data_IF_545918851597
#
_entry.id   IF_545918851597
#
_cell.length_a   1.000
_cell.length_b   1.000
_cell.length_c   1.000
_cell.angle_alpha   90.00
_cell.angle_beta   90.00
_cell.angle_gamma   90.00
#
_symmetry.space_group_name_H-M   'P 1'
#
loop_
_entity.id
_entity.type
_entity.pdbx_description
1 polymer ?
#
# COMPACT_ATOMS: atom_id res chain seq x y z
N UNK A 1 -14.63 15.36 5.62
CA UNK A 1 -14.25 14.55 4.78
C UNK A 1 -12.73 13.44 5.81
N UNK A 2 -14.39 12.68 5.93
CA UNK A 2 -13.28 11.33 6.42
C UNK A 2 -12.07 10.74 5.50
N UNK A 3 -11.20 11.33 6.61
CA UNK A 3 -9.85 10.67 5.58
C UNK A 3 -10.23 8.74 5.45
N UNK A 4 -10.25 7.91 4.83
CA UNK A 4 -10.51 6.73 4.36
C UNK A 4 -9.31 6.09 5.36
N UNK A 5 -9.86 5.23 6.08
CA UNK A 5 -8.66 4.38 7.09
C UNK A 5 -7.84 3.01 6.32
N UNK A 6 -8.00 3.30 5.27
CA UNK A 6 -7.54 2.19 4.25
C UNK A 6 -5.87 2.09 5.12
N UNK A 7 -4.71 2.97 5.16
CA UNK A 7 -3.23 3.13 5.44
C UNK A 7 -3.08 2.10 6.94
N UNK A 8 -4.15 3.11 7.61
CA UNK A 8 -4.01 2.39 9.16
C UNK A 8 -4.36 1.27 9.15
N UNK A 9 -5.78 0.87 8.30
CA UNK A 9 -5.90 -0.86 8.34
C UNK A 9 -4.84 -1.74 7.77
N UNK A 10 -3.91 -1.71 6.68
CA UNK A 10 -2.91 -1.83 6.11
C UNK A 10 -2.78 -1.80 7.86
N UNK A 11 -1.74 -1.10 8.32
CA UNK A 11 -0.58 -0.92 8.89
C UNK A 11 -0.82 -1.90 10.06
N UNK A 12 -2.05 -2.07 10.45
CA UNK A 12 -2.14 -2.83 11.45
C UNK A 12 -2.55 -4.73 11.06
N UNK A 13 -2.85 -4.66 9.95
CA UNK A 13 -3.02 -5.93 9.36
C UNK A 13 -1.47 -6.61 9.05
N UNK A 14 -0.30 -5.75 8.75
CA UNK A 14 0.77 -5.75 8.56
C UNK A 14 1.01 -6.19 10.06
N UNK A 15 0.93 -5.71 10.80
CA UNK A 15 1.76 -5.30 12.39
C UNK A 15 1.42 -6.47 13.14
N UNK A 16 0.01 -6.99 12.90
CA UNK A 16 -0.64 -8.35 13.40
C UNK A 16 0.16 -9.58 12.53
N UNK A 17 0.79 -9.58 11.44
CA UNK A 17 1.64 -10.63 10.74
C UNK A 17 2.95 -10.91 11.54
N UNK A 18 3.63 -9.19 11.18
CA UNK A 18 5.30 -9.24 11.84
C UNK A 18 5.05 -9.73 13.13
N UNK A 19 4.21 -9.06 14.24
CA UNK A 19 4.62 -9.29 15.55
C UNK A 19 4.62 -10.81 16.25
N UNK A 20 3.78 -11.60 15.27
CA UNK A 20 3.98 -13.56 15.86
C UNK A 20 5.83 -13.72 15.57
N UNK A 21 6.44 -12.41 14.45
CA UNK A 21 7.66 -13.46 14.58
C UNK A 21 9.05 -12.71 15.66
N UNK A 22 10.14 -13.69 15.54
CA UNK A 22 11.21 -13.21 16.80
C UNK A 22 11.78 -11.77 15.85
N UNK A 23 11.75 -10.54 16.99
CA UNK A 23 13.01 -9.68 16.19
C UNK A 23 14.36 -9.64 15.62
N UNK A 24 14.54 -11.00 16.15
CA UNK A 24 16.22 -10.89 15.44
C UNK A 24 16.17 -11.07 13.90
N UNK A 25 14.56 -12.04 13.42
CA UNK A 25 14.42 -12.55 12.46
C UNK A 25 14.13 -11.05 11.18
N UNK A 26 12.99 -10.40 11.94
CA UNK A 26 12.59 -9.39 11.52
C UNK A 26 14.33 -8.03 10.85
N UNK A 27 14.80 -7.96 11.88
CA UNK A 27 16.09 -7.00 11.78
C UNK A 27 17.11 -7.65 10.71
N UNK A 28 17.40 -8.82 10.87
CA UNK A 28 18.12 -10.33 9.87
C UNK A 28 17.39 -10.25 8.26
N UNK A 29 16.78 -9.65 8.24
CA UNK A 29 15.72 -9.65 6.73
C UNK A 29 15.36 -8.31 6.58
N UNK A 30 15.43 -7.19 7.19
CA UNK A 30 15.52 -5.96 7.28
C UNK A 30 13.65 -5.59 6.94
N UNK A 31 13.00 -6.26 7.61
CA UNK A 31 11.23 -6.37 7.48
C UNK A 31 10.76 -5.36 8.68
N UNK A 32 10.65 -3.96 8.21
CA UNK A 32 9.67 -3.48 8.81
C UNK A 32 8.51 -2.60 8.13
N UNK A 33 7.13 -2.40 8.81
CA UNK A 33 6.36 -1.52 8.27
C UNK A 33 6.60 0.15 8.45
N UNK A 34 6.55 0.76 7.19
CA UNK A 34 6.81 2.37 6.94
C UNK A 34 5.22 2.93 8.22
N UNK A 35 5.74 3.81 9.42
CA UNK A 35 4.75 4.04 10.12
C UNK A 35 3.75 5.08 9.49
N UNK A 36 1.97 5.27 9.70
CA UNK A 36 0.99 5.84 8.79
C UNK A 36 1.83 7.14 8.45
N UNK A 37 1.97 7.61 9.59
CA UNK A 37 2.68 9.55 9.60
C UNK A 37 3.83 9.45 8.40
N UNK A 38 4.68 8.48 8.12
CA UNK A 38 5.55 8.42 7.29
C UNK A 38 5.46 8.03 5.66
N UNK A 39 4.05 7.30 5.59
CA UNK A 39 3.36 7.10 4.57
C UNK A 39 2.91 7.81 4.06
N UNK A 40 2.27 9.05 5.12
CA UNK A 40 1.65 9.89 4.32
C UNK A 40 1.99 10.80 4.05
N UNK A 41 3.15 11.17 4.80
CA UNK A 41 4.19 12.13 4.59
C UNK A 41 5.09 11.93 3.09
N UNK A 42 5.27 10.84 2.57
CA UNK A 42 5.81 10.02 1.29
C UNK A 42 5.09 10.02 0.46
N UNK A 43 3.67 10.38 0.49
CA UNK A 43 2.48 10.26 -0.35
C UNK A 43 2.81 11.66 -0.90
N UNK A 44 2.76 12.78 -0.15
CA UNK A 44 2.62 13.76 -0.53
C UNK A 44 3.73 14.40 -1.32
N UNK A 45 5.16 13.84 -1.09
CA UNK A 45 5.96 14.04 -1.66
C UNK A 45 5.89 13.64 -3.31
N UNK A 46 5.70 12.85 -3.93
CA UNK A 46 5.32 12.71 -5.18
C UNK A 46 4.70 13.74 -5.63
N UNK A 47 4.66 14.20 -7.21
CA UNK A 47 4.01 14.95 -7.82
C UNK A 47 3.10 14.57 -8.53
N UNK A 48 2.49 15.19 -9.34
CA UNK A 48 1.06 15.17 -9.72
C UNK A 48 1.15 13.71 -10.71
N UNK A 49 0.27 12.89 -10.20
CA UNK A 49 0.26 11.47 -10.86
C UNK A 49 -0.51 11.68 -11.82
N UNK A 50 -0.25 11.45 -13.21
CA UNK A 50 -1.47 11.28 -14.10
C UNK A 50 -2.05 10.15 -14.15
N UNK A 51 -3.46 10.31 -14.85
CA UNK A 51 -4.33 9.09 -15.47
C UNK A 51 -3.43 8.34 -16.15
N UNK A 52 -3.97 7.07 -16.22
CA UNK A 52 -2.83 5.85 -16.76
C UNK A 52 -1.03 5.78 -16.15
N UNK A 53 -1.39 6.02 -15.13
CA UNK A 53 0.27 5.94 -14.59
C UNK A 53 0.13 4.67 -13.74
N UNK A 54 1.61 4.32 -14.13
CA UNK A 54 2.13 2.96 -13.07
C UNK A 54 2.44 2.99 -11.85
N UNK A 55 2.20 2.90 -10.79
CA UNK A 55 3.05 2.74 -9.50
C UNK A 55 3.83 1.22 -9.13
N UNK A 56 5.00 1.76 -8.96
CA UNK A 56 6.05 0.57 -8.44
C UNK A 56 5.94 0.59 -7.25
N UNK A 57 5.79 -0.63 -6.14
CA UNK A 57 6.59 -0.57 -5.19
C UNK A 57 7.15 -2.17 -4.75
N UNK A 58 8.48 -2.17 -5.04
CA UNK A 58 9.06 -3.17 -5.00
C UNK A 58 9.38 -3.50 -3.42
N UNK A 59 8.85 -3.39 -2.47
CA UNK A 59 8.72 -4.04 -1.10
C UNK A 59 8.15 -3.65 -0.60
N UNK A 60 6.30 -3.80 -0.95
CA UNK A 60 5.07 -3.39 -0.51
C UNK A 60 4.68 -3.99 0.94
N UNK A 61 5.14 -4.68 1.54
CA UNK A 61 4.62 -5.21 2.82
C UNK A 61 3.33 -5.62 2.88
N UNK A 62 2.39 -4.65 3.65
CA UNK A 62 1.50 -4.99 3.74
C UNK A 62 0.07 -3.85 3.29
N UNK A 63 1.04 -3.29 2.23
CA UNK A 63 0.22 -2.17 1.02
C UNK A 63 0.23 -1.10 1.80
N UNK A 64 0.98 -0.39 2.54
CA UNK A 64 0.89 0.84 3.56
C UNK A 64 1.32 2.49 2.61
N UNK A 65 2.10 2.12 1.90
CA UNK A 65 2.80 3.53 0.91
C UNK A 65 1.60 3.21 -0.42
N UNK A 66 1.29 2.24 -0.45
CA UNK A 66 -0.26 2.36 -1.71
C UNK A 66 -1.36 2.73 -0.87
N UNK A 67 -1.57 2.48 0.35
CA UNK A 67 -2.99 2.77 0.60
C UNK A 67 -2.35 4.26 0.77
N UNK A 68 -1.18 5.28 1.27
CA UNK A 68 -1.34 6.28 1.50
C UNK A 68 -1.35 7.29 0.29
N UNK A 69 -1.39 6.70 -1.09
CA UNK A 69 -0.96 7.23 -2.18
C UNK A 69 -2.13 6.91 -2.68
N UNK A 70 -2.94 6.29 -2.62
CA UNK A 70 -5.08 5.79 -2.50
C UNK A 70 -5.41 7.18 -2.23
N UNK A 71 -5.13 7.08 -0.53
CA UNK A 71 -5.96 8.14 0.25
C UNK A 71 -5.49 9.71 -0.10
N UNK A 72 -4.66 9.99 -0.61
CA UNK A 72 -3.88 11.09 -1.29
C UNK A 72 -5.19 11.27 -2.56
N UNK A 73 -4.56 10.58 -3.77
CA UNK A 73 -5.47 11.01 -4.87
C UNK A 73 -7.22 10.87 -4.52
N UNK A 74 -7.75 10.13 -3.55
CA UNK A 74 -9.27 9.99 -3.15
C UNK A 74 -9.57 12.16 -2.45
N UNK A 75 -8.35 12.13 -1.72
CA UNK A 75 -8.62 13.71 -1.28
C UNK A 75 -8.56 14.80 -2.51
N UNK A 76 -7.87 14.65 -3.78
CA UNK A 76 -7.81 15.51 -4.43
C UNK A 76 -8.82 15.62 -5.08
N UNK A 77 -10.08 14.92 -4.81
CA UNK A 77 -10.89 14.67 -5.54
C UNK A 77 -11.14 15.19 -7.65
N UNK A 78 -10.26 14.55 -8.09
CA UNK A 78 -10.00 13.78 -9.27
C UNK A 78 -10.03 12.62 -9.85
N UNK A 79 -11.13 12.29 -11.13
CA UNK A 79 -10.92 10.78 -11.48
C UNK A 79 -9.59 10.36 -12.13
N UNK A 80 -8.99 9.69 -11.57
CA UNK A 80 -8.12 8.96 -12.09
C UNK A 80 -8.07 7.43 -12.12
N UNK A 81 -7.14 6.77 -12.79
CA UNK A 81 -7.05 5.47 -12.90
C UNK A 81 -5.58 5.57 -12.92
N UNK A 82 -5.32 4.57 -12.14
CA UNK A 82 -4.10 4.02 -11.74
C UNK A 82 -3.62 2.73 -11.44
N UNK A 83 -2.18 2.01 -11.90
CA UNK A 83 -1.99 0.98 -11.93
C UNK A 83 -1.04 0.40 -10.97
N UNK A 84 -1.05 -0.56 -10.06
CA UNK A 84 -0.01 -0.61 -9.01
C UNK A 84 0.38 -2.28 -9.66
N UNK A 85 2.02 -2.02 -9.83
CA UNK A 85 3.22 -3.60 -9.22
C UNK A 85 3.47 -3.23 -8.14
N UNK A 86 3.54 -4.22 -7.47
CA UNK A 86 4.02 -4.45 -6.63
C UNK A 86 4.46 -6.05 -5.94
N UNK A 87 5.70 -5.44 -4.99
CA UNK A 87 6.54 -7.09 -4.71
C UNK A 87 6.63 -7.20 -3.44
N UNK A 88 6.79 -8.39 -3.03
CA UNK A 88 6.93 -8.51 -1.41
C UNK A 88 7.48 -10.45 -1.45
N UNK A 89 8.32 -10.80 -0.89
CA UNK A 89 9.02 -11.74 -0.65
C UNK A 89 8.31 -13.23 0.28
N UNK A 90 7.79 -12.26 1.36
CA UNK A 90 7.14 -12.61 2.44
C UNK A 90 5.58 -12.95 2.00
N UNK A 91 5.67 -14.82 2.01
CA UNK A 91 3.69 -14.92 1.61
C UNK A 91 2.79 -14.42 2.66
N UNK A 92 2.66 -14.54 3.77
CA UNK A 92 1.87 -14.09 4.11
C UNK A 92 1.28 -12.42 4.35
N UNK A 93 2.35 -11.59 4.45
CA UNK A 93 2.52 -9.93 3.78
C UNK A 93 1.93 -9.92 2.13
N UNK A 94 2.19 -10.43 1.68
CA UNK A 94 1.57 -11.01 0.46
C UNK A 94 -0.03 -11.54 -0.03
N UNK A 95 -0.34 -11.99 0.66
CA UNK A 95 -1.83 -12.23 1.34
C UNK A 95 -2.42 -10.78 1.99
N UNK A 96 -1.87 -10.43 3.03
CA UNK A 96 -2.24 -8.93 3.45
C UNK A 96 -2.36 -8.22 2.77
N UNK A 97 -1.76 -7.71 1.88
CA UNK A 97 -1.19 -6.64 0.65
C UNK A 97 -2.54 -6.72 -0.27
N UNK A 98 -2.65 -7.81 -1.39
CA UNK A 98 -4.08 -8.61 -1.42
C UNK A 98 -5.19 -7.95 -0.89
N UNK A 99 -5.31 -8.57 0.14
CA UNK A 99 -6.62 -8.16 0.89
C UNK A 99 -6.93 -7.21 1.07
N UNK A 100 -5.63 -6.24 1.73
CA UNK A 100 -5.65 -4.39 2.01
C UNK A 100 -5.91 -3.78 -0.25
N UNK A 101 -5.47 -4.32 -0.76
CA UNK A 101 -5.62 -3.45 -2.15
C UNK A 101 -7.00 -4.23 -2.82
N UNK A 102 -7.17 -5.31 -2.43
CA UNK A 102 -9.11 -5.72 -2.82
C UNK A 102 -9.90 -4.46 -2.30
N UNK A 103 -10.17 -4.62 -1.38
CA UNK A 103 -10.82 -3.67 0.07
C UNK A 103 -10.66 -2.01 -0.40
N UNK A 104 -9.34 -1.76 -0.91
CA UNK A 104 -8.76 -0.08 -1.11
C UNK A 104 -9.65 0.03 -2.38
N UNK A 105 -8.75 -0.44 -3.71
CA UNK A 105 -9.31 -0.20 -4.74
C UNK A 105 -10.93 -0.65 -4.91
N UNK A 106 -11.79 -1.31 -3.95
CA UNK A 106 -13.58 -1.29 -4.46
C UNK A 106 -13.88 0.43 -4.31
N UNK A 107 -13.50 0.77 -2.67
CA UNK A 107 -14.05 1.77 -2.23
C UNK A 107 -13.38 2.79 -2.73
N UNK A 108 -12.01 3.15 -3.31
CA UNK A 108 -11.61 3.98 -3.98
C UNK A 108 -12.65 4.28 -5.25
N UNK A 109 -12.64 3.55 -6.20
CA UNK A 109 -13.59 2.87 -6.95
C UNK A 109 -15.07 3.75 -7.24
N UNK A 110 -15.30 3.96 -5.77
CA UNK A 110 -16.83 4.61 -5.39
C UNK A 110 -16.59 6.49 -5.72
N UNK A 111 -15.11 6.57 -5.36
CA UNK A 111 -15.28 8.17 -5.18
C UNK A 111 -14.06 8.56 -6.50
N UNK A 112 -14.24 8.28 -7.80
CA UNK A 112 -14.05 8.38 -8.60
C UNK A 112 -11.80 7.84 -9.39
N UNK A 113 -11.92 6.90 -7.99
CA UNK A 113 -10.18 6.81 -8.21
C UNK A 113 -10.27 5.36 -8.68
N UNK A 114 -9.97 4.96 -9.84
CA UNK A 114 -10.00 3.38 -10.22
C UNK A 114 -8.45 3.37 -10.02
N UNK A 115 -8.13 1.87 -9.66
CA UNK A 115 -6.73 1.24 -9.04
C UNK A 115 -7.03 -0.36 -9.96
N UNK A 116 -6.15 -0.36 -10.38
CA UNK A 116 -5.57 -1.66 -11.15
C UNK A 116 -4.44 -2.06 -9.99
N UNK A 117 -4.33 -3.37 -9.84
CA UNK A 117 -3.24 -3.92 -8.72
C UNK A 117 -3.05 -5.22 -8.97
N UNK A 118 -1.61 -5.45 -9.09
CA UNK A 118 -0.90 -6.57 -9.17
C UNK A 118 0.15 -6.77 -7.96
N UNK A 119 0.07 -7.78 -7.15
CA UNK A 119 1.01 -8.36 -5.70
C UNK A 119 1.77 -9.42 -6.30
N UNK A 120 3.04 -9.32 -6.47
CA UNK A 120 4.16 -10.64 -7.14
C UNK A 120 4.69 -11.18 -5.69
N UNK A 121 4.51 -12.52 -5.32
CA UNK A 121 4.91 -13.00 -4.12
C UNK A 121 6.58 -13.44 -4.73
N UNK A 122 7.28 -12.64 -4.90
CA UNK A 122 8.66 -12.44 -5.23
C UNK A 122 9.53 -11.36 -4.91
N UNK A 123 10.38 -11.70 -5.14
CA UNK A 123 11.92 -10.88 -5.19
C UNK A 123 11.83 -10.28 -6.15
N UNK A 124 11.99 -8.38 -6.30
CA UNK A 124 11.84 -7.25 -7.07
C UNK A 124 13.43 -7.72 -8.11
N UNK A 125 14.52 -7.99 -7.77
CA UNK A 125 15.44 -8.11 -8.42
C UNK A 125 15.70 -9.54 -8.54
#
# INVERSE_FOLDING_TARGET
>A
MVISDYLSHSYEQGKRVLEKRPSAALKGGGQFLTPPAIARYMAKQLGQIQSGATLLEPAVGSGVLVCAVIERLIAENYPIELWVEAYETDPELCDVARQVLTQTSQRAGQQGVKIHWQVYCEDFI
#
